data_IF_659194171700
#
_entry.id   IF_659194171700
#
_cell.length_a   1.000
_cell.length_b   1.000
_cell.length_c   1.000
_cell.angle_alpha   90.00
_cell.angle_beta   90.00
_cell.angle_gamma   90.00
#
_symmetry.space_group_name_H-M   'P 1'
#
loop_
_entity.id
_entity.type
_entity.pdbx_description
1 polymer ?
#
# COMPACT_ATOMS: atom_id res chain seq x y z
N UNK A 1 12.75 -15.24 7.27
CA UNK A 1 12.04 -13.89 7.92
C UNK A 1 13.73 -13.30 7.86
N UNK A 2 13.78 -12.42 7.52
CA UNK A 2 14.95 -11.35 7.08
C UNK A 2 15.31 -10.57 8.32
N UNK A 3 16.53 -10.55 9.06
CA UNK A 3 17.07 -9.95 10.08
C UNK A 3 16.24 -8.55 10.30
N UNK A 4 16.62 -7.87 11.42
CA UNK A 4 15.52 -6.81 11.70
C UNK A 4 15.73 -5.10 11.18
N UNK A 5 17.05 -5.42 10.82
CA UNK A 5 17.92 -4.32 10.01
C UNK A 5 16.91 -4.00 8.38
N UNK A 6 16.74 -5.50 7.97
CA UNK A 6 16.15 -5.02 6.03
C UNK A 6 14.68 -3.91 6.31
N UNK A 7 13.64 -4.08 7.17
CA UNK A 7 12.76 -3.29 6.70
C UNK A 7 13.22 -1.63 7.75
N UNK A 8 13.69 -1.69 8.60
CA UNK A 8 14.73 -0.82 8.97
C UNK A 8 15.31 0.32 7.80
N UNK A 9 15.47 -0.39 6.87
CA UNK A 9 16.63 0.21 6.03
C UNK A 9 15.52 0.36 4.70
N UNK A 10 14.63 -0.76 4.35
CA UNK A 10 13.75 0.03 2.91
C UNK A 10 12.68 0.50 3.43
N UNK A 11 12.12 0.48 4.83
CA UNK A 11 11.39 2.44 4.61
C UNK A 11 11.88 3.13 4.36
N UNK A 12 12.60 3.61 5.36
CA UNK A 12 12.94 5.16 5.10
C UNK A 12 13.50 5.55 3.73
N UNK A 13 13.98 4.02 3.23
CA UNK A 13 14.67 4.63 2.01
C UNK A 13 13.43 4.81 0.60
N UNK A 14 12.56 3.87 0.46
CA UNK A 14 11.50 4.44 -0.15
C UNK A 14 10.54 5.54 0.22
N UNK A 15 10.61 5.69 1.83
CA UNK A 15 9.84 7.28 2.02
C UNK A 15 10.50 8.70 1.35
N UNK A 16 11.72 8.88 1.32
CA UNK A 16 12.27 9.37 1.03
C UNK A 16 12.52 9.79 -0.91
N UNK A 17 12.66 8.48 -1.32
CA UNK A 17 12.03 8.58 -2.80
C UNK A 17 11.21 9.41 -3.51
N UNK A 18 9.72 8.39 -2.74
CA UNK A 18 8.55 8.93 -2.49
C UNK A 18 8.52 10.38 -1.72
N UNK A 19 8.98 11.01 -1.31
CA UNK A 19 9.20 12.72 -0.66
C UNK A 19 9.78 13.04 -2.07
N UNK A 20 11.13 12.89 -2.57
CA UNK A 20 11.44 13.71 -3.40
C UNK A 20 10.47 13.94 -4.86
N UNK A 21 10.25 12.64 -5.15
CA UNK A 21 9.25 12.57 -6.04
C UNK A 21 8.25 13.83 -6.38
N UNK A 22 6.91 13.52 -4.98
CA UNK A 22 6.08 14.90 -4.58
C UNK A 22 6.38 16.03 -4.22
N UNK A 23 7.99 15.97 -3.86
CA UNK A 23 8.51 17.73 -3.33
C UNK A 23 8.55 18.46 -4.79
N UNK A 24 9.44 17.53 -6.09
CA UNK A 24 9.43 17.54 -7.52
C UNK A 24 7.80 18.08 -8.17
N UNK A 25 6.40 17.07 -7.69
CA UNK A 25 5.36 17.24 -8.44
C UNK A 25 4.29 17.59 -7.74
N UNK A 26 3.79 18.61 -7.10
CA UNK A 26 3.45 19.04 -5.98
C UNK A 26 1.78 18.97 -5.97
N UNK A 27 1.71 19.05 -7.46
CA UNK A 27 -0.06 19.23 -8.35
C UNK A 27 -0.20 17.56 -8.96
N UNK A 28 0.59 16.54 -8.29
CA UNK A 28 0.04 15.10 -9.20
C UNK A 28 -1.02 14.43 -8.49
N UNK A 29 -1.61 15.03 -7.33
CA UNK A 29 -3.07 14.89 -6.96
C UNK A 29 -3.16 12.92 -6.37
N UNK A 30 -1.67 12.70 -6.17
CA UNK A 30 -1.02 11.16 -5.79
C UNK A 30 -1.78 10.90 -4.25
N UNK A 31 -2.54 10.04 -4.31
CA UNK A 31 -3.25 9.46 -3.01
C UNK A 31 -3.11 7.78 -2.96
N UNK A 32 -1.96 7.55 -1.85
CA UNK A 32 -1.58 6.28 -1.83
C UNK A 32 -0.99 6.46 0.01
N UNK A 33 -1.44 4.37 -0.02
CA UNK A 33 -0.78 4.15 1.63
C UNK A 33 0.38 3.12 1.23
N UNK A 34 1.28 3.08 1.64
CA UNK A 34 2.87 2.04 1.40
C UNK A 34 2.59 1.22 3.14
N UNK A 35 2.42 0.15 3.17
CA UNK A 35 3.31 -0.93 4.14
C UNK A 35 4.84 -1.77 3.79
N UNK A 36 5.35 -1.24 4.32
CA UNK A 36 6.74 -1.76 3.85
C UNK A 36 7.08 -1.93 2.42
N UNK A 37 6.74 -2.82 1.32
CA UNK A 37 6.80 -3.06 -0.13
C UNK A 37 4.89 -3.03 -0.61
N UNK A 38 4.03 -3.16 -0.17
CA UNK A 38 2.98 -3.62 -0.23
C UNK A 38 2.54 -1.82 -0.74
N UNK A 39 1.85 -1.53 -1.72
CA UNK A 39 0.97 -0.21 -1.65
C UNK A 39 -0.28 0.22 -2.00
N UNK A 40 -1.38 0.85 -1.83
CA UNK A 40 -2.63 1.38 -1.96
C UNK A 40 -2.82 2.16 -2.80
N UNK A 41 -2.80 2.55 -3.81
CA UNK A 41 -3.23 3.59 -4.63
C UNK A 41 -4.97 4.37 -4.61
N UNK A 42 -5.63 5.18 -4.47
CA UNK A 42 -7.09 5.31 -4.44
C UNK A 42 -6.95 6.28 -5.41
N UNK A 43 -7.95 6.00 -6.23
CA UNK A 43 -8.50 7.40 -7.17
C UNK A 43 -7.15 7.90 -8.04
N UNK A 44 -5.73 7.02 -8.64
CA UNK A 44 -4.59 7.67 -9.44
C UNK A 44 -4.93 6.44 -10.69
N UNK A 45 -5.08 7.01 -11.42
CA UNK A 45 -5.43 6.38 -12.79
C UNK A 45 -4.41 5.99 -13.32
N UNK A 46 -2.92 6.89 -13.39
CA UNK A 46 -2.18 6.78 -13.61
C UNK A 46 -0.60 6.16 -12.84
N UNK A 47 -0.95 5.76 -11.38
CA UNK A 47 -0.61 5.62 -10.57
C UNK A 47 0.94 4.46 -10.71
N UNK A 48 0.59 3.50 -11.80
CA UNK A 48 1.90 3.13 -11.92
C UNK A 48 2.74 3.93 -12.81
N UNK A 49 2.65 4.52 -13.88
CA UNK A 49 3.57 5.22 -14.11
C UNK A 49 4.28 6.85 -13.09
N UNK A 50 3.11 7.40 -12.57
CA UNK A 50 4.01 7.60 -10.83
C UNK A 50 5.05 6.49 -10.37
N UNK A 51 4.61 5.54 -10.10
CA UNK A 51 5.27 4.52 -9.55
C UNK A 51 6.72 4.00 -9.98
N UNK A 52 6.83 3.86 -11.46
CA UNK A 52 7.85 4.36 -12.19
C UNK A 52 9.12 5.05 -11.73
N UNK A 53 8.37 6.16 -11.69
CA UNK A 53 9.19 7.42 -11.75
C UNK A 53 9.92 7.51 -10.33
N UNK A 54 9.00 7.04 -9.02
CA UNK A 54 9.04 7.34 -7.80
C UNK A 54 10.36 6.12 -7.31
N UNK A 55 10.25 4.90 -7.89
CA UNK A 55 11.13 3.60 -7.46
C UNK A 55 11.84 3.23 -8.57
N UNK A 56 12.18 3.80 -9.66
CA UNK A 56 12.79 3.29 -10.70
C UNK A 56 12.36 2.41 -11.68
N UNK A 57 12.65 1.72 -12.35
CA UNK A 57 12.14 0.55 -13.27
C UNK A 57 13.21 -1.08 -12.95
N UNK A 58 14.25 -0.82 -12.10
CA UNK A 58 14.41 -1.94 -11.33
C UNK A 58 13.44 -2.34 -10.43
N UNK A 59 12.50 -1.76 -9.91
CA UNK A 59 11.63 -2.86 -8.57
C UNK A 59 10.60 -3.15 -9.49
N UNK A 60 9.99 -4.31 -10.00
CA UNK A 60 9.10 -4.89 -10.08
C UNK A 60 7.82 -4.59 -9.54
N UNK A 61 6.74 -3.98 -9.92
CA UNK A 61 5.32 -3.25 -9.52
C UNK A 61 4.98 -5.01 -9.90
N UNK A 62 3.90 -5.76 -8.73
CA UNK A 62 3.03 -6.30 -9.66
C UNK A 62 1.63 -4.95 -9.20
N UNK A 63 1.29 -5.23 -10.34
CA UNK A 63 -0.10 -4.41 -9.90
C UNK A 63 -1.37 -5.43 -10.28
N UNK A 64 -2.29 -5.39 -9.47
CA UNK A 64 -3.81 -6.23 -9.25
C UNK A 64 -4.78 -5.42 -8.86
N UNK A 65 -4.93 -5.15 -10.43
CA UNK A 65 -6.57 -4.32 -10.79
C UNK A 65 -7.29 -4.90 -10.19
N UNK A 66 -8.18 -4.37 -9.16
CA UNK A 66 -9.24 -5.30 -8.51
C UNK A 66 -10.67 -4.09 -8.07
N UNK A 67 -10.63 -2.82 -9.02
CA UNK A 67 -11.80 -2.27 -9.49
C UNK A 67 -12.27 -1.66 -7.87
N UNK A 68 -13.94 -2.24 -7.81
CA UNK A 68 -14.22 -1.59 -6.39
C UNK A 68 -14.09 -2.45 -5.06
N UNK A 69 -12.69 -3.48 -5.31
CA UNK A 69 -12.68 -4.41 -4.23
C UNK A 69 -11.42 -4.94 -4.55
N UNK A 70 -10.64 -4.49 -2.85
CA UNK A 70 -9.05 -5.05 -3.11
C UNK A 70 -8.94 -5.38 -1.66
N UNK A 71 -7.73 -6.75 -1.45
CA UNK A 71 -7.39 -6.94 -0.20
C UNK A 71 -6.00 -6.08 0.06
N UNK A 72 -5.80 -5.54 1.18
CA UNK A 72 -4.30 -5.16 1.24
C UNK A 72 -4.04 -5.20 2.97
N UNK A 73 -2.96 -5.72 3.02
CA UNK A 73 -2.39 -6.08 4.28
C UNK A 73 -3.79 -7.13 5.03
N UNK A 74 -4.14 -7.94 4.75
CA UNK A 74 -5.49 -8.94 4.72
C UNK A 74 -6.82 -8.25 5.03
N UNK A 75 -6.65 -6.66 4.86
CA UNK A 75 -7.81 -6.04 4.95
C UNK A 75 -8.67 -5.93 3.78
N UNK A 76 -10.10 -6.93 3.31
CA UNK A 76 -10.97 -6.55 2.23
C UNK A 76 -11.49 -5.12 2.53
N UNK A 77 -11.37 -4.36 1.48
CA UNK A 77 -11.80 -2.88 1.05
C UNK A 77 -12.58 -2.92 -0.10
N UNK A 78 -13.93 -2.60 -0.09
CA UNK A 78 -14.45 -2.38 -0.98
C UNK A 78 -15.18 -0.94 -1.36
N UNK A 79 -15.60 -0.70 -2.35
CA UNK A 79 -16.35 0.67 -2.32
C UNK A 79 -17.37 0.34 -3.14
N UNK A 80 -18.82 0.92 -2.31
CA UNK A 80 -19.94 0.41 -3.19
C UNK A 80 -20.54 2.28 -2.80
N UNK A 81 -21.53 2.81 -3.69
CA UNK A 81 -22.22 3.57 -4.06
C UNK A 81 -21.22 5.24 -3.41
N UNK A 82 -20.01 4.78 -3.52
CA UNK A 82 -18.96 6.05 -3.04
C UNK A 82 -18.34 6.48 -1.74
N UNK A 83 -18.94 4.96 -1.19
CA UNK A 83 -18.16 4.85 0.28
C UNK A 83 -17.48 3.20 0.56
N UNK A 84 -16.58 3.69 1.09
CA UNK A 84 -15.11 2.54 1.53
C UNK A 84 -16.09 1.40 2.36
N UNK A 85 -16.14 0.68 2.60
CA UNK A 85 -16.44 -0.31 3.39
C UNK A 85 -14.87 -1.19 3.68
N UNK A 86 -14.59 -1.60 4.88
CA UNK A 86 -13.50 -2.47 5.84
C UNK A 86 -14.19 -3.21 6.52
N UNK A 87 -13.77 -4.45 6.32
CA UNK A 87 -14.28 -5.35 6.94
C UNK A 87 -13.40 -5.99 7.87
N UNK A 88 -13.45 -5.75 9.25
CA UNK A 88 -12.92 -5.86 10.61
C UNK A 88 -12.73 -7.11 11.00
N UNK A 89 -11.83 -7.84 10.66
CA UNK A 89 -11.88 -9.17 11.00
C UNK A 89 -11.50 -9.46 12.73
N UNK A 90 -12.12 -10.47 13.30
CA UNK A 90 -11.63 -10.55 14.89
C UNK A 90 -11.68 -12.05 14.73
N UNK A 91 -10.12 -12.23 14.72
CA UNK A 91 -9.26 -13.25 14.60
C UNK A 91 -9.74 -13.93 15.77
N UNK A 92 -10.06 -13.05 17.25
CA UNK A 92 -10.34 -14.02 18.02
C UNK A 92 -10.96 -14.94 18.61
N UNK A 93 -12.12 -15.26 17.41
CA UNK A 93 -12.89 -15.89 17.01
C UNK A 93 -12.77 -17.16 16.50
N UNK A 94 -11.57 -17.08 16.07
CA UNK A 94 -10.98 -17.77 15.33
C UNK A 94 -10.26 -19.43 16.15
N UNK A 95 -9.32 -18.92 17.27
CA UNK A 95 -9.02 -19.82 18.53
C UNK A 95 -9.98 -20.07 19.36
N UNK A 96 -9.74 -21.14 19.52
CA UNK A 96 -10.95 -21.40 21.05
C UNK A 96 -10.08 -21.11 21.94
N UNK A 97 -9.06 -20.78 22.41
CA UNK A 97 -8.83 -20.40 23.42
C UNK A 97 -8.37 -18.61 23.65
N UNK A 98 -7.80 -18.55 24.82
CA UNK A 98 -7.37 -17.11 25.05
C UNK A 98 -6.00 -16.83 24.92
N UNK A 99 -5.66 -15.77 23.77
CA UNK A 99 -4.07 -15.78 24.19
C UNK A 99 -3.78 -14.69 25.21
N UNK A 100 -2.84 -15.39 25.86
CA UNK A 100 -2.45 -14.27 27.21
C UNK A 100 -1.10 -13.82 27.00
#
# INVERSE_FOLDING_TARGET
MGGNASPDIAAPTLSVMEFHYIRRHPNTGLCFFRYIDNILAINCLDFLDHAKKIYGTTFTLNTTYSGQYTCFLDLAISCVDGRCIFDVYNKILDYPFLVN
#
